data_IF_307198074881
#
_entry.id   IF_307198074881
#
_cell.length_a   1.000
_cell.length_b   1.000
_cell.length_c   1.000
_cell.angle_alpha   90.00
_cell.angle_beta   90.00
_cell.angle_gamma   90.00
#
_symmetry.space_group_name_H-M   'P 1'
#
loop_
_entity.id
_entity.type
_entity.pdbx_description
1 polymer ?
#
# COMPACT_ATOMS: atom_id res chain seq x y z
N UNK A 1 -6.69 19.27 6.67
CA UNK A 1 -5.09 19.06 5.85
C UNK A 1 -4.15 19.37 7.02
N UNK A 2 -4.93 20.43 8.07
CA UNK A 2 -3.58 21.17 9.11
C UNK A 2 -3.55 19.91 9.90
N UNK A 3 -4.43 18.85 10.56
CA UNK A 3 -4.53 17.45 11.08
C UNK A 3 -3.40 16.86 10.65
N UNK A 4 -3.21 16.33 9.36
CA UNK A 4 -2.12 15.43 8.26
C UNK A 4 -1.32 16.08 8.88
N UNK A 5 -0.78 17.30 8.53
CA UNK A 5 0.74 18.15 9.18
C UNK A 5 1.23 17.88 10.29
N UNK A 6 0.16 18.12 11.28
CA UNK A 6 0.61 18.44 12.77
C UNK A 6 1.35 16.84 13.02
N UNK A 7 0.78 15.68 12.53
CA UNK A 7 1.12 14.47 13.09
C UNK A 7 2.17 13.94 12.23
N UNK A 8 2.81 14.24 11.20
CA UNK A 8 3.52 13.83 10.31
C UNK A 8 4.91 14.52 10.44
N UNK A 9 4.76 16.13 11.01
CA UNK A 9 6.11 16.98 10.64
C UNK A 9 7.05 16.12 12.28
N UNK A 10 6.24 16.03 13.38
CA UNK A 10 7.28 15.53 14.77
C UNK A 10 7.58 14.09 14.39
N UNK A 11 6.69 13.17 13.19
CA UNK A 11 6.91 11.59 13.06
C UNK A 11 8.52 11.72 11.88
N UNK A 12 8.38 13.08 11.42
CA UNK A 12 9.59 12.57 10.38
C UNK A 12 10.67 13.09 11.18
N UNK A 13 10.62 14.28 12.16
CA UNK A 13 11.92 14.85 12.88
C UNK A 13 12.23 13.33 14.05
N UNK A 14 11.78 12.72 14.69
CA UNK A 14 11.95 12.04 15.54
C UNK A 14 11.38 10.94 15.71
N UNK A 15 11.09 10.51 14.81
CA UNK A 15 10.30 8.83 14.90
C UNK A 15 11.31 7.98 15.15
N UNK A 16 10.51 6.63 14.99
CA UNK A 16 11.33 5.63 15.28
C UNK A 16 11.95 5.38 13.31
N UNK A 17 13.03 4.48 13.14
CA UNK A 17 13.05 3.96 11.50
C UNK A 17 11.85 4.03 10.95
N UNK A 18 11.24 4.11 9.78
CA UNK A 18 10.65 3.82 9.45
C UNK A 18 10.27 2.50 8.28
N UNK A 19 10.30 1.74 9.45
CA UNK A 19 10.25 0.28 9.21
C UNK A 19 9.26 -0.72 9.59
N UNK A 20 8.55 -1.54 8.41
CA UNK A 20 7.46 -2.33 8.79
C UNK A 20 7.81 -4.26 9.14
N UNK A 21 7.99 -4.11 10.20
CA UNK A 21 8.26 -6.19 10.49
C UNK A 21 6.92 -6.57 10.40
N UNK A 22 6.23 -6.32 10.15
CA UNK A 22 5.16 -7.45 9.59
C UNK A 22 4.93 -7.94 8.21
N UNK A 23 4.45 -9.45 8.10
CA UNK A 23 4.70 -9.20 6.63
C UNK A 23 3.37 -8.55 6.36
N UNK A 24 3.72 -7.82 5.03
CA UNK A 24 3.29 -6.68 4.26
C UNK A 24 2.91 -7.05 3.07
N UNK A 25 1.49 -7.28 2.35
CA UNK A 25 1.14 -7.46 1.00
C UNK A 25 0.82 -6.10 0.70
N UNK A 26 1.09 -5.38 -0.73
CA UNK A 26 0.75 -3.89 -1.28
C UNK A 26 0.13 -4.41 -2.71
N UNK A 27 -1.23 -4.53 -3.20
CA UNK A 27 -2.20 -4.46 -3.95
C UNK A 27 -1.97 -3.02 -4.95
N UNK A 28 -1.66 -3.57 -6.12
CA UNK A 28 -1.26 -2.45 -7.44
C UNK A 28 -2.68 -2.23 -8.72
N UNK A 29 -3.54 -1.92 -8.28
CA UNK A 29 -4.32 -1.43 -9.66
C UNK A 29 -3.53 -0.58 -10.63
N UNK A 30 -3.65 -1.57 -11.58
CA UNK A 30 -2.54 -1.30 -13.13
C UNK A 30 -3.32 0.09 -13.79
N UNK A 31 -4.64 0.61 -13.48
CA UNK A 31 -5.39 1.36 -14.34
C UNK A 31 -5.42 2.48 -12.97
N UNK A 32 -5.01 2.95 -12.23
CA UNK A 32 -5.06 3.91 -10.98
C UNK A 32 -4.89 5.04 -11.78
N UNK A 33 -5.69 6.05 -11.71
CA UNK A 33 -5.43 7.40 -12.20
C UNK A 33 -4.78 8.21 -10.92
N UNK A 34 -4.51 7.75 -10.17
CA UNK A 34 -4.47 8.65 -8.50
C UNK A 34 -2.97 8.48 -8.65
N UNK A 35 -2.71 7.29 -8.11
CA UNK A 35 -1.45 6.37 -8.05
C UNK A 35 -0.71 5.57 -8.66
N UNK A 36 0.55 6.38 -9.42
CA UNK A 36 1.58 5.73 -10.38
C UNK A 36 1.92 4.25 -9.61
N UNK A 37 1.63 3.32 -10.41
CA UNK A 37 2.42 1.73 -10.53
C UNK A 37 3.91 1.93 -9.50
N UNK A 38 4.16 2.64 -10.20
CA UNK A 38 6.07 3.14 -9.34
C UNK A 38 5.77 3.57 -8.18
N UNK A 39 5.49 3.94 -7.52
CA UNK A 39 4.94 4.13 -5.70
C UNK A 39 5.37 2.99 -5.40
N UNK A 40 5.17 2.01 -5.37
CA UNK A 40 5.97 0.68 -5.26
C UNK A 40 7.21 0.40 -5.18
N UNK A 41 7.68 0.88 -6.46
CA UNK A 41 9.60 0.69 -6.71
C UNK A 41 10.64 0.94 -4.79
N UNK A 42 10.98 0.25 -4.13
CA UNK A 42 12.21 -0.13 -3.36
C UNK A 42 11.53 0.19 -2.11
N UNK A 43 10.17 0.14 -1.96
CA UNK A 43 9.37 -0.57 -0.72
C UNK A 43 9.43 -0.87 -0.04
N UNK A 44 10.43 -2.09 -0.33
CA UNK A 44 11.01 -3.23 0.38
C UNK A 44 12.22 -2.52 1.56
N UNK A 45 12.86 -1.61 1.03
CA UNK A 45 13.45 -1.10 2.80
C UNK A 45 12.84 -0.22 3.70
N UNK A 46 11.92 -0.35 3.79
CA UNK A 46 10.97 -0.33 4.61
C UNK A 46 10.28 -1.28 5.26
N UNK A 47 9.57 -2.06 4.29
CA UNK A 47 8.89 -3.27 4.50
C UNK A 47 10.00 -4.75 3.88
N UNK A 48 10.77 -5.41 4.58
CA UNK A 48 11.38 -6.44 4.12
C UNK A 48 10.64 -7.55 4.29
N UNK A 49 9.82 -7.86 4.73
CA UNK A 49 8.57 -8.84 4.10
C UNK A 49 7.32 -8.67 3.00
N UNK A 50 7.74 -7.90 2.16
CA UNK A 50 6.57 -7.30 1.44
C UNK A 50 6.79 -7.96 0.03
N UNK A 51 5.18 -8.19 0.03
CA UNK A 51 3.67 -9.27 -1.13
C UNK A 51 3.69 -7.96 -1.98
N UNK A 52 4.24 -7.92 -3.10
CA UNK A 52 3.54 -6.75 -4.20
C UNK A 52 2.50 -7.38 -5.24
N UNK A 53 1.23 -7.62 -5.39
CA UNK A 53 0.53 -8.20 -6.09
C UNK A 53 -0.47 -6.72 -7.18
N UNK A 54 -0.14 -7.36 -7.72
CA UNK A 54 -0.63 -6.42 -9.27
C UNK A 54 -1.81 -6.97 -9.62
N UNK A 55 -3.26 -5.78 -10.05
CA UNK A 55 -4.35 -6.37 -10.38
C UNK A 55 -4.85 -4.96 -11.67
N UNK A 56 -5.31 -6.06 -12.46
CA UNK A 56 -5.47 -5.34 -13.85
C UNK A 56 -7.23 -4.52 -13.16
N UNK A 57 -7.22 -3.20 -12.56
CA UNK A 57 -8.27 -2.32 -12.01
C UNK A 57 -7.79 -0.75 -12.17
N UNK A 58 -8.69 -0.24 -12.08
CA UNK A 58 -8.44 0.99 -11.21
C UNK A 58 -8.63 1.50 -9.85
N UNK A 59 -8.43 2.57 -9.41
CA UNK A 59 -8.19 3.03 -7.98
C UNK A 59 -9.72 2.47 -6.96
N UNK A 60 -10.45 2.11 -7.51
CA UNK A 60 -11.69 1.57 -6.55
C UNK A 60 -11.73 0.18 -6.78
N UNK A 61 -10.88 -0.89 -6.81
CA UNK A 61 -10.68 -1.95 -7.34
C UNK A 61 -11.55 -2.94 -5.77
N UNK A 62 -11.45 -2.73 -5.21
CA UNK A 62 -12.17 -2.81 -3.59
C UNK A 62 -14.05 -3.24 -4.01
N UNK A 63 -13.84 -2.13 -4.55
CA UNK A 63 -15.56 -1.81 -4.99
C UNK A 63 -15.72 -2.30 -5.65
N UNK A 64 -15.08 -2.55 -7.10
CA UNK A 64 -15.91 -2.91 -8.46
C UNK A 64 -15.53 -4.17 -8.66
N UNK A 65 -14.52 -4.85 -7.46
CA UNK A 65 -14.20 -6.78 -7.30
C UNK A 65 -13.87 -7.13 -6.01
N UNK A 66 -15.00 -7.20 -5.44
CA UNK A 66 -15.37 -6.90 -4.25
C UNK A 66 -14.36 -8.90 -4.01
N UNK A 67 -15.52 -9.84 -4.77
CA UNK A 67 -14.84 -11.30 -4.55
C UNK A 67 -13.40 -11.08 -5.06
N UNK A 68 -12.74 -11.01 -5.44
CA UNK A 68 -11.88 -10.98 -6.30
C UNK A 68 -11.03 -10.12 -4.95
N UNK A 69 -11.13 -9.12 -4.67
CA UNK A 69 -10.63 -8.63 -3.27
C UNK A 69 -10.46 -9.33 -2.07
N UNK A 70 -11.36 -9.83 -1.83
CA UNK A 70 -11.65 -11.12 -0.67
C UNK A 70 -10.59 -12.47 -0.80
N UNK A 71 -10.76 -12.49 -1.77
CA UNK A 71 -10.38 -14.43 -2.28
C UNK A 71 -8.80 -13.91 -2.23
N UNK A 72 -7.91 -12.28 -2.63
CA UNK A 72 -6.34 -11.77 -2.52
C UNK A 72 -6.70 -11.86 -0.89
N UNK A 73 -7.05 -10.92 -0.17
CA UNK A 73 -6.65 -10.46 0.84
C UNK A 73 -6.77 -12.23 1.96
N UNK A 74 -7.76 -12.78 1.79
CA UNK A 74 -7.65 -14.07 2.64
C UNK A 74 -6.42 -14.98 2.19
N UNK A 75 -5.94 -14.69 0.87
CA UNK A 75 -4.83 -15.58 0.50
C UNK A 75 -4.93 -16.85 -0.19
N UNK A 76 -6.22 -16.70 -1.13
CA UNK A 76 -7.21 -18.05 -1.39
C UNK A 76 -7.28 -17.47 -3.27
N UNK A 77 -6.35 -16.68 -3.40
CA UNK A 77 -6.42 -16.37 -4.94
C UNK A 77 -4.84 -17.09 -5.37
#
# INVERSE_FOLDING_TARGET
>A
MELYRANIVRRMISGPEPRCEVPTTIVVPRRDRFLSPDLVEDVERWAPDLRIVRVDAKHWWPWTHPRDAAELLLGRA
#
